data_IF_921545667248
#
_entry.id   IF_921545667248
#
_cell.length_a   1.000
_cell.length_b   1.000
_cell.length_c   1.000
_cell.angle_alpha   90.00
_cell.angle_beta   90.00
_cell.angle_gamma   90.00
#
_symmetry.space_group_name_H-M   'P 1'
#
loop_
_entity.id
_entity.type
_entity.pdbx_description
1 polymer ?
#
# COMPACT_ATOMS: atom_id res chain seq x y z
N UNK A 1 37.63 -9.01 40.78
CA UNK A 1 37.26 -8.03 40.96
C UNK A 1 37.99 -6.53 40.50
N UNK A 2 39.10 -6.46 41.14
CA UNK A 2 40.32 -5.78 40.94
C UNK A 2 40.09 -5.44 39.78
N UNK A 3 40.99 -6.72 38.61
CA UNK A 3 41.13 -6.46 37.09
C UNK A 3 40.01 -5.53 36.09
N UNK A 4 38.39 -6.08 36.41
CA UNK A 4 37.60 -5.51 36.00
C UNK A 4 37.46 -4.24 36.16
N UNK A 5 37.53 -3.37 37.47
CA UNK A 5 37.27 -2.27 37.68
C UNK A 5 38.47 -0.91 36.77
N UNK A 6 39.89 -1.63 36.83
CA UNK A 6 41.05 -1.70 36.16
C UNK A 6 40.85 -1.07 34.99
N UNK A 7 40.12 -1.94 33.91
CA UNK A 7 40.01 -2.32 33.03
C UNK A 7 38.39 -1.14 32.41
N UNK A 8 37.50 -0.88 33.43
CA UNK A 8 36.69 0.06 33.04
C UNK A 8 36.83 1.15 33.07
N UNK A 9 38.02 2.06 34.09
CA UNK A 9 38.28 2.71 33.84
C UNK A 9 39.23 3.52 33.08
N UNK A 10 40.09 2.24 32.70
CA UNK A 10 40.56 2.82 31.38
C UNK A 10 39.80 3.12 29.79
N UNK A 11 38.91 2.15 29.90
CA UNK A 11 37.65 2.71 29.14
C UNK A 11 37.10 3.61 28.97
N UNK A 12 36.65 4.00 30.23
CA UNK A 12 36.25 5.54 30.35
C UNK A 12 37.05 6.65 30.10
N UNK A 13 38.62 6.33 30.67
CA UNK A 13 39.80 7.38 30.17
C UNK A 13 39.87 7.70 28.88
N UNK A 14 39.63 6.79 28.15
CA UNK A 14 39.84 6.63 26.35
C UNK A 14 38.63 7.29 25.93
N UNK A 15 37.29 6.86 26.09
CA UNK A 15 36.32 7.55 25.69
C UNK A 15 36.50 9.20 26.21
N UNK A 16 36.55 9.38 27.43
CA UNK A 16 37.05 10.98 27.94
C UNK A 16 37.87 11.52 26.34
N UNK A 17 39.01 10.88 25.99
CA UNK A 17 40.11 11.47 25.90
C UNK A 17 39.52 11.43 24.34
N UNK A 18 38.95 10.46 23.77
CA UNK A 18 38.09 10.70 22.31
C UNK A 18 36.91 11.86 21.96
N UNK A 19 36.28 12.04 23.07
CA UNK A 19 35.21 13.03 23.48
C UNK A 19 35.89 14.62 23.30
N UNK A 20 37.27 14.76 23.95
CA UNK A 20 38.07 15.97 24.51
C UNK A 20 38.42 16.03 22.81
N UNK A 21 38.68 15.26 21.90
CA UNK A 21 39.79 15.79 20.62
C UNK A 21 39.04 15.83 19.88
N UNK A 22 37.59 15.26 19.77
CA UNK A 22 35.83 15.78 19.01
C UNK A 22 35.78 17.02 19.09
N UNK A 23 35.82 17.72 20.73
CA UNK A 23 35.28 18.76 21.21
C UNK A 23 36.64 19.82 20.37
N UNK A 24 37.73 19.41 20.52
CA UNK A 24 38.94 20.54 19.69
C UNK A 24 38.53 20.61 18.21
N UNK A 25 38.73 19.18 17.70
CA UNK A 25 38.12 19.01 16.20
C UNK A 25 36.88 20.13 15.61
N UNK A 26 35.86 20.28 16.50
CA UNK A 26 35.03 20.90 16.23
C UNK A 26 35.07 22.67 16.62
N UNK A 27 35.45 23.20 17.63
CA UNK A 27 36.17 24.57 17.85
C UNK A 27 37.31 24.98 16.75
N UNK A 28 38.33 24.10 16.10
CA UNK A 28 39.26 24.03 14.91
C UNK A 28 38.59 24.43 14.00
N UNK A 29 37.68 23.61 13.70
CA UNK A 29 36.43 23.88 12.21
C UNK A 29 35.70 25.23 12.44
N UNK A 30 35.47 25.43 13.69
CA UNK A 30 33.95 26.92 13.99
C UNK A 30 35.60 28.05 13.34
N UNK A 31 36.55 27.90 14.13
CA UNK A 31 37.38 28.91 13.86
C UNK A 31 37.84 28.96 11.67
N UNK A 32 38.26 28.34 11.73
CA UNK A 32 38.52 27.96 10.18
C UNK A 32 37.26 28.68 9.51
N UNK A 33 36.29 28.14 10.00
CA UNK A 33 34.92 28.80 9.50
C UNK A 33 34.78 30.23 9.52
N UNK A 34 34.91 30.55 10.82
CA UNK A 34 34.76 31.99 11.51
C UNK A 34 35.80 33.01 10.27
N UNK A 35 37.40 31.95 10.13
CA UNK A 35 38.11 32.99 9.20
C UNK A 35 38.04 33.13 7.47
N UNK A 36 37.54 31.97 7.26
CA UNK A 36 36.96 31.74 6.09
C UNK A 36 35.61 32.82 5.75
N UNK A 37 35.25 33.19 6.80
CA UNK A 37 34.03 34.30 6.71
C UNK A 37 32.27 33.44 6.21
N UNK A 38 32.77 32.52 6.17
CA UNK A 38 31.74 31.43 5.80
C UNK A 38 30.81 31.30 7.23
N UNK A 39 30.56 31.75 8.13
CA UNK A 39 29.05 32.29 8.71
C UNK A 39 28.44 32.92 7.77
N UNK A 40 27.53 32.89 6.88
CA UNK A 40 26.19 33.70 5.99
C UNK A 40 26.11 35.26 7.10
N UNK A 41 26.46 36.15 5.92
CA UNK A 41 25.73 37.19 6.44
C UNK A 41 24.10 37.44 7.48
N UNK A 42 24.45 36.75 8.49
CA UNK A 42 23.14 37.50 9.34
C UNK A 42 23.65 38.53 10.40
N UNK A 43 23.10 39.68 9.96
CA UNK A 43 23.79 41.12 9.88
C UNK A 43 22.57 41.55 11.45
N UNK A 44 22.89 40.53 12.68
CA UNK A 44 22.14 40.52 13.51
C UNK A 44 23.25 40.28 15.04
N UNK A 45 24.43 40.67 14.81
CA UNK A 45 24.60 40.37 16.74
C UNK A 45 25.69 41.34 16.51
N UNK A 46 25.90 42.82 15.88
CA UNK A 46 27.11 43.78 16.62
C UNK A 46 26.52 43.66 17.64
N UNK A 47 27.01 44.05 19.05
CA UNK A 47 26.65 44.47 20.44
C UNK A 47 26.40 46.24 20.15
N UNK A 48 25.50 46.95 20.03
CA UNK A 48 24.68 47.96 20.16
C UNK A 48 25.76 48.80 21.61
N UNK A 49 27.09 49.46 20.93
CA UNK A 49 26.99 50.02 22.16
C UNK A 49 26.18 51.36 22.03
N UNK A 50 25.54 51.56 22.72
CA UNK A 50 24.53 52.58 23.35
C UNK A 50 25.15 54.08 23.95
N UNK A 51 25.52 54.70 23.22
CA UNK A 51 25.84 55.92 23.38
C UNK A 51 24.58 56.92 23.59
N UNK A 52 24.51 56.66 24.75
CA UNK A 52 23.11 57.96 24.84
C UNK A 52 23.41 59.71 25.23
N UNK A 53 23.56 60.37 24.56
CA UNK A 53 23.09 61.43 24.49
C UNK A 53 22.37 62.82 23.46
N UNK A 54 21.96 63.47 23.14
CA UNK A 54 21.50 64.43 22.25
C UNK A 54 22.39 65.20 21.95
N UNK A 55 22.07 65.98 20.32
CA UNK A 55 22.08 67.42 20.22
C UNK A 55 23.49 67.70 20.12
N UNK A 56 24.19 68.43 19.19
CA UNK A 56 24.52 69.68 18.82
C UNK A 56 26.42 69.83 18.73
N UNK A 57 26.60 70.02 17.30
CA UNK A 57 28.10 70.74 16.91
C UNK A 57 29.03 69.95 15.82
N UNK A 58 29.25 69.57 14.88
CA UNK A 58 30.54 70.47 14.53
C UNK A 58 31.42 69.72 14.18
N UNK A 59 32.08 69.01 12.95
CA UNK A 59 33.74 68.72 13.05
C UNK A 59 34.60 68.64 13.36
N UNK A 60 35.73 67.66 12.81
CA UNK A 60 36.72 67.39 13.15
C UNK A 60 37.74 66.04 13.65
N UNK A 61 38.13 65.24 13.44
CA UNK A 61 39.24 64.82 13.01
C UNK A 61 40.27 65.22 14.35
N UNK A 62 40.25 63.57 15.18
CA UNK A 62 41.76 63.00 15.70
C UNK A 62 41.46 61.84 15.72
N UNK A 63 42.95 61.28 15.30
CA UNK A 63 43.14 59.85 15.43
C UNK A 63 43.83 60.37 17.35
N UNK A 64 43.34 59.76 17.71
CA UNK A 64 43.87 59.20 19.31
C UNK A 64 43.82 58.06 19.85
N UNK A 65 44.40 56.97 19.72
CA UNK A 65 44.26 55.96 20.17
C UNK A 65 44.13 55.91 21.78
N UNK A 66 42.89 55.64 22.21
CA UNK A 66 42.41 55.84 23.73
C UNK A 66 42.07 54.32 23.68
N UNK A 67 43.82 53.68 24.99
CA UNK A 67 43.85 52.84 25.58
C UNK A 67 42.28 52.53 26.07
N UNK A 68 41.67 51.29 25.88
CA UNK A 68 40.45 50.69 26.34
C UNK A 68 40.85 49.96 27.35
N UNK A 69 40.93 50.92 28.78
CA UNK A 69 41.09 49.44 29.74
C UNK A 69 39.58 49.10 29.75
N UNK A 70 39.58 47.18 29.09
CA UNK A 70 38.54 46.17 28.93
C UNK A 70 38.40 45.62 30.18
N UNK A 71 37.92 46.56 31.29
CA UNK A 71 37.29 45.67 32.54
C UNK A 71 36.98 44.06 32.32
N UNK A 72 38.18 43.42 33.22
CA UNK A 72 37.90 42.29 32.80
C UNK A 72 36.35 41.38 33.45
N UNK A 73 35.75 41.72 34.55
CA UNK A 73 34.75 41.65 35.11
C UNK A 73 33.58 41.82 33.87
N UNK A 74 33.45 42.67 33.01
CA UNK A 74 32.60 43.15 32.08
C UNK A 74 32.67 42.21 30.84
N UNK A 75 33.85 41.71 30.78
CA UNK A 75 34.22 40.37 29.24
C UNK A 75 33.49 39.08 30.01
N UNK A 76 34.40 38.93 31.20
CA UNK A 76 33.35 37.36 31.28
C UNK A 76 31.15 37.68 31.58
N UNK A 77 31.07 38.95 31.48
CA UNK A 77 29.38 39.11 32.04
C UNK A 77 29.08 38.65 30.09
N UNK A 78 29.62 39.71 29.79
CA UNK A 78 29.37 39.87 28.26
C UNK A 78 29.43 38.23 27.67
N UNK A 79 30.53 37.29 28.05
CA UNK A 79 30.91 35.83 27.56
C UNK A 79 30.06 35.08 27.60
N UNK A 80 29.79 35.17 29.22
CA UNK A 80 28.38 34.62 29.85
C UNK A 80 26.76 34.32 29.11
N UNK A 81 26.65 35.87 28.94
CA UNK A 81 24.90 36.19 28.08
C UNK A 81 25.33 35.65 26.67
N UNK A 82 26.46 35.98 25.84
CA UNK A 82 26.21 35.52 24.58
C UNK A 82 27.05 33.53 24.78
N UNK A 83 27.09 32.81 25.81
CA UNK A 83 27.05 31.64 25.41
C UNK A 83 25.56 31.08 26.30
N UNK A 84 24.93 31.61 27.02
CA UNK A 84 23.56 31.43 27.49
C UNK A 84 22.48 31.37 26.26
N UNK A 85 22.89 32.66 25.53
CA UNK A 85 21.93 33.02 24.44
C UNK A 85 22.22 31.75 23.23
N UNK A 86 23.61 31.27 23.15
CA UNK A 86 23.92 30.51 21.96
C UNK A 86 23.65 28.89 22.59
N UNK A 87 23.28 28.77 23.84
CA UNK A 87 22.84 27.60 24.28
C UNK A 87 21.43 27.39 24.21
N UNK A 88 20.71 28.07 24.27
CA UNK A 88 19.17 28.54 24.01
C UNK A 88 18.62 28.09 22.71
N UNK A 89 19.18 28.91 21.51
CA UNK A 89 19.10 28.74 20.20
C UNK A 89 19.67 26.99 20.09
N UNK A 90 20.97 26.06 20.48
CA UNK A 90 20.89 25.33 19.80
C UNK A 90 19.91 24.49 20.80
N UNK A 91 19.36 24.19 21.91
CA UNK A 91 18.46 23.68 22.85
C UNK A 91 16.81 23.74 21.72
N UNK A 92 16.72 24.98 21.37
CA UNK A 92 15.30 25.02 19.86
C UNK A 92 15.88 24.21 18.86
N UNK A 93 17.18 24.61 18.07
CA UNK A 93 17.30 23.85 16.93
C UNK A 93 17.04 22.31 17.28
N UNK A 94 17.67 21.89 18.19
CA UNK A 94 17.86 20.49 18.85
C UNK A 94 16.50 19.43 18.99
N UNK A 95 15.61 20.31 19.46
CA UNK A 95 14.02 20.19 19.57
C UNK A 95 13.19 20.27 18.11
N UNK A 96 13.32 20.93 17.44
CA UNK A 96 12.59 21.06 15.76
C UNK A 96 13.14 19.59 15.13
N UNK A 97 14.82 19.53 15.09
CA UNK A 97 15.59 18.65 14.15
C UNK A 97 14.82 17.08 14.86
N UNK A 98 14.76 17.26 16.11
CA UNK A 98 14.32 15.81 16.95
C UNK A 98 12.57 15.62 16.37
N UNK A 99 12.13 16.62 16.37
CA UNK A 99 10.37 16.86 15.81
C UNK A 99 10.43 16.13 14.04
N UNK A 100 11.41 16.11 13.32
CA UNK A 100 11.67 15.89 12.11
C UNK A 100 11.93 14.75 11.45
N UNK A 101 12.97 14.47 12.56
CA UNK A 101 13.83 12.95 12.24
C UNK A 101 13.16 11.78 12.81
N UNK A 102 11.72 12.12 13.34
CA UNK A 102 10.89 10.53 14.13
C UNK A 102 10.15 10.33 12.49
N UNK A 103 10.09 9.03 12.21
CA UNK A 103 8.87 8.71 11.47
C UNK A 103 7.71 8.77 12.15
N UNK A 104 6.68 9.69 11.36
CA UNK A 104 5.88 10.51 11.58
C UNK A 104 4.50 9.76 12.08
N UNK A 105 4.45 8.87 12.60
CA UNK A 105 3.46 7.49 12.88
C UNK A 105 3.03 8.03 14.23
N UNK A 106 4.24 7.85 15.38
CA UNK A 106 3.73 7.44 16.76
C UNK A 106 3.52 9.11 17.46
N UNK A 107 3.57 10.00 16.92
CA UNK A 107 3.57 11.04 17.22
C UNK A 107 2.18 12.29 16.90
N UNK A 108 1.14 11.83 18.21
CA UNK A 108 -0.44 12.53 17.82
C UNK A 108 0.05 14.15 17.19
N UNK A 109 0.37 14.52 17.76
CA UNK A 109 0.28 15.77 17.08
C UNK A 109 1.08 16.23 15.60
N UNK A 110 1.84 15.14 15.05
CA UNK A 110 2.26 15.23 13.88
C UNK A 110 1.49 14.79 12.76
N UNK A 111 0.54 13.65 13.68
CA UNK A 111 -0.70 13.13 12.56
C UNK A 111 -1.55 13.93 12.00
N UNK A 112 -1.60 13.45 10.21
CA UNK A 112 -2.20 14.24 9.95
C UNK A 112 -3.95 14.35 10.18
N UNK A 113 -4.72 14.84 10.77
CA UNK A 113 -5.94 15.31 11.37
C UNK A 113 -6.73 14.70 9.95
N UNK A 114 -7.11 13.38 9.90
CA UNK A 114 -7.89 13.03 9.09
C UNK A 114 -9.10 14.00 9.29
N UNK A 115 -9.72 14.64 8.50
CA UNK A 115 -11.57 15.30 8.35
C UNK A 115 -12.50 13.86 8.70
N UNK A 116 -13.20 14.56 9.53
CA UNK A 116 -14.33 14.18 10.30
C UNK A 116 -15.32 13.51 9.41
N UNK A 117 -15.43 13.80 8.15
CA UNK A 117 -15.75 12.67 6.64
C UNK A 117 -15.15 11.40 6.87
N UNK A 118 -15.48 10.26 7.68
CA UNK A 118 -15.20 9.02 7.47
C UNK A 118 -15.12 8.38 5.98
N UNK A 119 -14.34 8.03 5.46
CA UNK A 119 -15.02 7.50 4.10
C UNK A 119 -15.58 6.26 4.21
N UNK A 120 -16.67 6.56 3.69
CA UNK A 120 -17.62 5.47 3.32
C UNK A 120 -17.07 4.33 3.20
N UNK A 121 -17.68 3.27 4.04
CA UNK A 121 -17.47 1.92 3.94
C UNK A 121 -17.14 1.73 3.05
N UNK A 122 -15.56 0.86 2.08
CA UNK A 122 -15.99 0.14 0.94
C UNK A 122 -17.12 -1.02 0.81
N UNK A 123 -17.72 -1.21 -0.45
CA UNK A 123 -18.73 -2.23 -0.73
C UNK A 123 -17.94 -2.80 -0.77
N UNK A 124 -18.31 -3.89 0.76
CA UNK A 124 -17.12 -5.48 0.06
C UNK A 124 -17.72 -5.99 -0.34
N UNK A 125 -18.29 -6.21 -1.22
CA UNK A 125 -19.11 -7.53 -2.33
C UNK A 125 -17.70 -7.99 -2.93
N UNK A 126 -17.95 -9.70 -2.64
CA UNK A 126 -16.48 -10.35 -2.82
C UNK A 126 -16.75 -10.37 -4.28
N UNK A 127 -15.81 -10.16 -5.56
CA UNK A 127 -15.49 -9.78 -6.66
C UNK A 127 -15.60 -11.35 -7.15
N UNK A 128 -15.28 -11.90 -8.19
CA UNK A 128 -15.57 -13.36 -9.01
C UNK A 128 -13.52 -12.88 -9.49
N UNK A 129 -13.29 -13.90 -8.69
CA UNK A 129 -11.71 -14.16 -9.51
C UNK A 129 -11.59 -14.48 -11.10
N UNK A 130 -12.78 -14.75 -11.46
CA UNK A 130 -12.53 -14.84 -12.93
C UNK A 130 -13.81 -13.82 -13.77
N UNK A 131 -13.80 -12.59 -13.16
CA UNK A 131 -14.19 -11.38 -13.53
C UNK A 131 -13.25 -10.74 -14.32
N UNK A 132 -13.23 -10.19 -15.55
CA UNK A 132 -12.33 -9.49 -16.75
C UNK A 132 -12.37 -8.29 -15.95
N UNK A 133 -10.75 -7.22 -15.78
CA UNK A 133 -10.96 -6.00 -14.87
C UNK A 133 -11.42 -5.07 -15.10
N UNK A 134 -11.89 -4.86 -16.68
CA UNK A 134 -13.20 -4.07 -17.12
C UNK A 134 -14.87 -4.46 -16.77
N UNK A 135 -15.01 -5.59 -16.60
CA UNK A 135 -16.44 -5.33 -16.15
C UNK A 135 -16.39 -6.68 -15.23
N UNK A 136 -16.08 -6.07 -13.62
CA UNK A 136 -16.23 -6.76 -12.00
C UNK A 136 -17.32 -7.13 -11.98
N UNK A 137 -17.93 -8.50 -12.06
CA UNK A 137 -19.02 -9.33 -11.79
C UNK A 137 -18.99 -9.24 -10.25
N UNK A 138 -19.90 -9.20 -9.61
CA UNK A 138 -20.34 -9.25 -7.84
C UNK A 138 -20.89 -10.73 -7.71
N UNK A 139 -20.56 -11.43 -6.67
CA UNK A 139 -20.82 -12.34 -5.77
C UNK A 139 -21.91 -12.33 -5.14
N UNK A 140 -22.97 -13.13 -5.46
CA UNK A 140 -24.15 -12.68 -4.12
C UNK A 140 -24.94 -14.13 -4.30
N UNK A 141 -24.81 -14.65 -2.68
CA UNK A 141 -25.01 -16.11 -2.59
C UNK A 141 -26.44 -16.76 -3.23
N UNK A 142 -27.38 -15.08 -3.72
CA UNK A 142 -28.87 -15.19 -4.29
C UNK A 142 -28.42 -15.82 -6.07
N UNK A 143 -27.47 -15.68 -6.54
CA UNK A 143 -26.96 -15.74 -7.68
C UNK A 143 -25.79 -16.79 -7.89
N UNK A 144 -25.47 -17.67 -6.94
CA UNK A 144 -25.10 -18.80 -7.04
C UNK A 144 -25.70 -20.09 -7.39
N UNK A 145 -25.79 -20.74 -7.88
CA UNK A 145 -26.14 -21.79 -8.70
C UNK A 145 -25.17 -23.58 -8.31
N UNK A 146 -26.05 -24.46 -7.58
CA UNK A 146 -25.50 -25.34 -7.42
C UNK A 146 -25.16 -26.39 -8.70
N UNK A 147 -23.74 -26.90 -8.94
CA UNK A 147 -23.33 -27.79 -9.88
C UNK A 147 -23.63 -28.96 -9.50
N UNK A 148 -23.83 -30.21 -9.99
CA UNK A 148 -24.03 -31.44 -10.32
C UNK A 148 -23.18 -31.83 -11.34
N UNK A 149 -22.63 -32.34 -11.24
CA UNK A 149 -21.95 -33.43 -12.03
C UNK A 149 -22.07 -34.83 -11.78
N UNK A 150 -21.98 -35.41 -12.92
CA UNK A 150 -22.65 -36.77 -12.49
C UNK A 150 -21.45 -38.13 -12.38
N UNK A 151 -21.35 -38.77 -11.11
CA UNK A 151 -20.26 -39.07 -11.05
C UNK A 151 -20.22 -40.87 -10.97
N UNK A 152 -20.63 -41.17 -11.85
CA UNK A 152 -20.42 -42.51 -12.75
C UNK A 152 -18.77 -42.81 -12.80
N UNK A 153 -18.16 -43.16 -12.24
CA UNK A 153 -16.95 -43.59 -12.21
C UNK A 153 -17.08 -44.56 -13.15
N UNK A 154 -16.28 -44.84 -14.41
CA UNK A 154 -15.78 -46.01 -14.91
C UNK A 154 -15.31 -47.21 -14.18
N UNK A 155 -16.23 -48.06 -13.83
CA UNK A 155 -16.25 -49.44 -13.07
C UNK A 155 -14.88 -50.41 -13.85
N UNK A 156 -13.53 -50.30 -13.28
CA UNK A 156 -12.44 -51.21 -13.47
C UNK A 156 -11.41 -50.18 -14.30
N UNK A 157 -10.34 -49.65 -13.34
CA UNK A 157 -9.21 -49.86 -13.15
C UNK A 157 -8.50 -49.84 -11.61
N UNK A 158 -7.88 -50.89 -11.43
CA UNK A 158 -7.25 -50.48 -9.82
C UNK A 158 -6.30 -50.58 -10.03
N UNK A 159 -5.55 -48.59 -10.06
CA UNK A 159 -4.37 -47.50 -10.03
C UNK A 159 -4.45 -46.60 -9.41
N UNK A 160 -3.20 -46.87 -8.87
CA UNK A 160 -2.72 -45.94 -7.47
C UNK A 160 -2.28 -44.74 -8.18
N UNK A 161 -2.75 -43.58 -8.44
CA UNK A 161 -2.59 -42.31 -8.60
C UNK A 161 -3.48 -41.34 -9.06
N UNK A 162 -4.39 -40.80 -8.73
CA UNK A 162 -4.93 -39.32 -8.95
C UNK A 162 -6.64 -39.85 -9.24
N UNK A 163 -7.27 -40.12 -8.15
CA UNK A 163 -9.30 -40.05 -8.43
C UNK A 163 -9.32 -39.14 -9.09
N UNK A 164 -9.40 -39.36 -10.49
CA UNK A 164 -9.85 -38.44 -11.56
C UNK A 164 -11.37 -38.47 -11.15
N UNK A 165 -11.97 -37.55 -10.11
CA UNK A 165 -13.29 -37.34 -9.46
C UNK A 165 -14.65 -36.88 -10.77
N UNK A 166 -15.53 -38.26 -10.13
CA UNK A 166 -16.43 -38.01 -11.94
C UNK A 166 -17.33 -37.06 -11.96
N UNK A 167 -16.42 -36.15 -13.14
CA UNK A 167 -17.03 -35.28 -13.50
C UNK A 167 -16.88 -35.68 -15.20
N UNK A 168 -18.61 -36.56 -15.39
CA UNK A 168 -18.94 -37.36 -16.17
C UNK A 168 -19.84 -36.42 -17.27
N UNK A 169 -20.44 -36.17 -18.80
CA UNK A 169 -21.47 -36.36 -19.00
C UNK A 169 -22.77 -36.99 -19.06
N UNK A 170 -24.06 -36.71 -18.19
CA UNK A 170 -24.66 -37.73 -17.99
C UNK A 170 -25.41 -38.06 -19.54
N UNK A 171 -25.44 -37.89 -20.81
CA UNK A 171 -26.24 -38.22 -22.03
C UNK A 171 -24.80 -39.18 -22.76
N UNK A 172 -23.66 -38.55 -22.35
CA UNK A 172 -22.75 -39.58 -23.13
C UNK A 172 -21.74 -40.81 -22.85
N UNK A 173 -21.61 -40.26 -21.59
CA UNK A 173 -20.49 -40.78 -20.27
C UNK A 173 -19.00 -40.51 -21.07
N UNK A 174 -18.55 -39.44 -21.45
CA UNK A 174 -17.46 -38.50 -21.29
C UNK A 174 -17.05 -37.86 -20.69
N UNK A 175 -15.77 -37.79 -19.74
CA UNK A 175 -15.38 -37.44 -18.86
C UNK A 175 -14.78 -35.64 -19.50
N UNK A 176 -15.37 -34.97 -18.54
CA UNK A 176 -15.48 -33.32 -18.77
C UNK A 176 -14.10 -33.00 -18.21
N UNK A 177 -13.08 -33.05 -20.00
CA UNK A 177 -11.39 -32.66 -19.56
C UNK A 177 -11.28 -31.24 -20.70
N UNK A 178 -10.05 -30.99 -20.99
CA UNK A 178 -9.60 -29.96 -21.36
C UNK A 178 -10.50 -29.75 -22.37
N UNK A 179 -10.20 -30.67 -23.54
CA UNK A 179 -11.01 -30.57 -25.28
C UNK A 179 -12.46 -30.58 -25.04
N UNK A 180 -13.04 -30.62 -23.95
CA UNK A 180 -14.82 -31.00 -23.82
C UNK A 180 -15.36 -29.53 -23.28
N UNK A 181 -15.99 -28.39 -24.93
CA UNK A 181 -16.77 -27.50 -24.04
C UNK A 181 -18.46 -28.09 -23.06
N UNK A 182 -18.83 -27.38 -22.51
CA UNK A 182 -19.43 -28.11 -21.42
C UNK A 182 -21.00 -26.51 -21.41
N UNK A 183 -22.34 -27.26 -21.17
CA UNK A 183 -22.94 -26.27 -20.54
C UNK A 183 -23.85 -26.19 -19.33
N UNK A 184 -24.21 -25.62 -18.41
CA UNK A 184 -24.94 -25.71 -17.23
C UNK A 184 -26.35 -25.39 -17.34
N UNK A 185 -27.19 -25.96 -16.65
CA UNK A 185 -28.28 -25.63 -16.80
C UNK A 185 -29.09 -25.33 -15.55
N UNK A 186 -29.33 -23.73 -15.71
CA UNK A 186 -29.76 -22.67 -14.74
C UNK A 186 -30.75 -23.36 -13.60
N UNK A 187 -32.06 -23.63 -13.50
CA UNK A 187 -33.17 -24.50 -12.48
C UNK A 187 -32.08 -25.58 -11.89
N UNK A 188 -31.85 -26.57 -12.77
CA UNK A 188 -31.36 -27.88 -12.02
C UNK A 188 -30.06 -28.04 -11.78
N UNK A 189 -29.26 -27.22 -12.37
CA UNK A 189 -27.75 -27.01 -12.10
C UNK A 189 -26.82 -28.62 -12.70
N UNK A 190 -27.67 -29.64 -13.85
CA UNK A 190 -26.96 -30.40 -14.43
C UNK A 190 -25.18 -29.96 -15.37
N UNK A 191 -24.70 -30.98 -15.38
CA UNK A 191 -23.75 -30.10 -16.50
C UNK A 191 -23.65 -31.13 -17.95
N UNK A 192 -23.50 -31.28 -19.18
CA UNK A 192 -23.62 -31.39 -20.11
C UNK A 192 -23.25 -30.94 -21.56
N UNK A 193 -22.25 -31.92 -21.45
CA UNK A 193 -21.70 -31.29 -23.18
C UNK A 193 -21.84 -30.50 -24.30
N UNK A 194 -20.96 -29.96 -24.95
CA UNK A 194 -21.91 -29.24 -26.27
C UNK A 194 -22.24 -29.85 -27.11
N UNK A 195 -21.67 -31.17 -27.63
CA UNK A 195 -21.97 -31.84 -28.47
C UNK A 195 -23.47 -32.50 -28.07
N UNK A 196 -23.87 -32.95 -26.91
CA UNK A 196 -25.03 -33.37 -26.32
C UNK A 196 -26.27 -32.83 -26.15
N UNK A 197 -26.25 -31.40 -25.95
CA UNK A 197 -26.57 -30.46 -26.19
C UNK A 197 -27.16 -30.02 -26.91
N UNK A 198 -26.47 -29.83 -28.69
CA UNK A 198 -27.00 -29.63 -30.02
C UNK A 198 -27.77 -31.06 -30.52
N UNK A 199 -27.29 -31.92 -29.79
CA UNK A 199 -27.92 -33.32 -30.09
C UNK A 199 -29.23 -33.28 -29.66
N UNK A 200 -29.46 -33.52 -28.43
CA UNK A 200 -30.18 -34.23 -27.63
C UNK A 200 -31.22 -33.17 -26.67
N UNK A 201 -30.29 -31.92 -26.87
CA UNK A 201 -31.85 -31.15 -25.41
C UNK A 201 -32.35 -30.15 -26.95
N UNK A 202 -31.02 -29.11 -27.73
CA UNK A 202 -31.65 -28.21 -28.31
C UNK A 202 -32.59 -28.48 -29.40
N UNK A 203 -34.00 -27.71 -29.44
CA UNK A 203 -35.26 -27.90 -29.71
C UNK A 203 -34.62 -27.52 -31.83
N UNK A 204 -35.26 -28.41 -32.51
CA UNK A 204 -35.03 -28.27 -33.81
C UNK A 204 -36.11 -27.38 -34.64
N UNK A 205 -37.16 -27.09 -33.81
CA UNK A 205 -38.26 -26.11 -34.13
C UNK A 205 -38.54 -25.11 -33.53
N UNK A 206 -38.93 -24.30 -33.87
CA UNK A 206 -39.17 -22.78 -33.31
C UNK A 206 -40.88 -23.13 -32.19
N UNK A 207 -40.74 -23.40 -31.03
CA UNK A 207 -41.80 -24.04 -30.29
C UNK A 207 -41.87 -25.05 -29.68
N UNK A 208 -40.65 -25.91 -29.43
CA UNK A 208 -40.48 -26.68 -28.70
C UNK A 208 -39.62 -26.00 -27.23
N UNK A 209 -39.91 -26.69 -26.53
CA UNK A 209 -39.69 -26.32 -24.82
C UNK A 209 -38.06 -26.93 -24.84
N UNK A 210 -37.60 -26.12 -23.86
CA UNK A 210 -35.94 -26.64 -23.78
C UNK A 210 -36.05 -27.30 -22.42
N UNK A 211 -35.68 -28.93 -22.64
CA UNK A 211 -35.93 -29.54 -21.17
C UNK A 211 -34.78 -29.66 -21.02
N UNK A 212 -34.33 -30.01 -19.67
CA UNK A 212 -33.12 -30.89 -19.08
C UNK A 212 -33.30 -32.68 -19.27
N UNK A 213 -32.40 -32.79 -19.47
CA UNK A 213 -32.51 -34.23 -19.87
C UNK A 213 -32.59 -35.23 -18.62
N UNK A 214 -32.06 -34.61 -17.78
CA UNK A 214 -31.51 -35.75 -16.62
C UNK A 214 -32.73 -35.49 -15.98
N UNK A 215 -33.62 -34.49 -15.69
CA UNK A 215 -34.62 -34.37 -14.76
C UNK A 215 -36.24 -33.68 -15.29
N UNK A 216 -35.83 -33.18 -16.47
CA UNK A 216 -36.91 -33.18 -17.70
C UNK A 216 -37.25 -31.22 -17.38
N UNK A 217 -36.68 -30.83 -16.54
CA UNK A 217 -37.23 -29.26 -16.05
C UNK A 217 -36.81 -28.22 -17.41
N UNK A 218 -38.08 -27.48 -17.26
CA UNK A 218 -37.98 -26.28 -18.21
C UNK A 218 -36.77 -25.52 -17.81
N UNK A 219 -36.19 -25.21 -18.89
CA UNK A 219 -34.94 -24.53 -19.40
C UNK A 219 -35.37 -23.40 -20.29
N UNK A 220 -36.60 -23.43 -20.19
CA UNK A 220 -36.85 -21.97 -21.81
C UNK A 220 -36.38 -20.82 -20.71
N UNK A 221 -36.10 -19.97 -21.62
CA UNK A 221 -35.65 -18.76 -21.53
C UNK A 221 -36.90 -17.96 -21.45
N UNK A 222 -37.66 -17.59 -19.96
CA UNK A 222 -38.54 -16.36 -20.22
C UNK A 222 -37.79 -15.08 -20.44
N UNK A 223 -38.18 -14.36 -21.25
CA UNK A 223 -37.53 -12.95 -21.18
C UNK A 223 -38.33 -12.05 -20.05
N UNK A 224 -37.95 -11.31 -18.68
CA UNK A 224 -37.96 -10.89 -17.72
C UNK A 224 -38.63 -9.49 -18.12
N UNK A 225 -40.27 -9.70 -18.64
CA UNK A 225 -40.51 -8.45 -19.09
C UNK A 225 -41.84 -8.65 -17.99
N UNK A 226 -41.36 -7.98 -16.85
CA UNK A 226 -42.61 -7.08 -15.89
C UNK A 226 -42.17 -6.19 -14.69
N UNK A 227 -42.40 -4.97 -14.72
CA UNK A 227 -42.42 -3.83 -13.76
C UNK A 227 -43.03 -4.03 -12.85
N UNK A 228 -43.63 -5.22 -12.72
CA UNK A 228 -45.24 -5.31 -11.68
C UNK A 228 -45.38 -7.08 -11.92
N UNK A 229 -44.53 -8.04 -10.92
CA UNK A 229 -45.22 -8.57 -9.99
C UNK A 229 -44.34 -9.09 -8.82
N UNK A 230 -45.15 -9.27 -7.76
CA UNK A 230 -44.74 -9.60 -5.95
C UNK A 230 -44.29 -10.81 -5.93
N UNK A 231 -43.11 -11.27 -5.63
CA UNK A 231 -42.96 -12.63 -4.69
C UNK A 231 -43.31 -13.99 -5.73
N UNK A 232 -42.10 -14.14 -5.96
CA UNK A 232 -41.47 -15.17 -5.79
C UNK A 232 -39.53 -15.19 -6.24
N UNK A 233 -39.03 -16.09 -5.44
CA UNK A 233 -37.99 -16.41 -5.56
C UNK A 233 -37.61 -16.88 -6.75
N UNK A 234 -37.93 -17.01 -8.11
CA UNK A 234 -37.81 -17.71 -9.73
C UNK A 234 -36.18 -17.32 -9.73
N UNK A 235 -35.68 -18.17 -10.05
CA UNK A 235 -34.34 -18.32 -10.50
C UNK A 235 -34.14 -18.54 -11.74
N UNK A 236 -33.58 -17.03 -12.86
CA UNK A 236 -33.48 -17.30 -13.97
C UNK A 236 -33.42 -18.69 -14.52
N UNK A 237 -34.37 -18.95 -15.32
CA UNK A 237 -34.12 -20.11 -16.40
C UNK A 237 -32.78 -19.87 -17.35
N UNK A 238 -32.85 -20.08 -18.13
CA UNK A 238 -31.82 -20.68 -19.22
C UNK A 238 -30.39 -21.62 -18.98
N UNK A 239 -29.99 -21.14 -20.11
CA UNK A 239 -28.26 -22.10 -20.05
C UNK A 239 -27.16 -21.38 -20.37
N UNK A 240 -26.19 -21.60 -19.63
CA UNK A 240 -25.23 -20.90 -19.17
C UNK A 240 -24.14 -21.73 -19.89
N UNK A 241 -22.64 -21.16 -20.46
CA UNK A 241 -22.27 -21.56 -21.52
C UNK A 241 -20.85 -22.04 -20.45
N UNK A 242 -20.07 -22.78 -19.77
CA UNK A 242 -19.47 -23.01 -18.78
C UNK A 242 -17.74 -22.68 -19.98
N UNK A 243 -17.06 -21.68 -19.54
CA UNK A 243 -15.90 -21.02 -20.03
C UNK A 243 -14.64 -22.31 -19.71
N UNK A 244 -14.20 -22.80 -20.29
CA UNK A 244 -12.70 -23.04 -20.21
C UNK A 244 -11.29 -22.18 -19.51
N UNK A 245 -10.69 -22.77 -18.48
CA UNK A 245 -9.80 -21.69 -18.14
C UNK A 245 -8.48 -22.40 -18.83
N UNK A 246 -8.21 -21.82 -18.56
CA UNK A 246 -6.63 -21.73 -19.47
C UNK A 246 -5.77 -20.71 -20.13
N UNK A 247 -4.43 -20.68 -19.83
CA UNK A 247 -3.48 -20.18 -20.41
C UNK A 247 -3.82 -19.98 -22.17
N UNK A 248 -4.01 -19.04 -22.96
CA UNK A 248 -4.46 -19.62 -23.85
C UNK A 248 -2.69 -20.54 -25.16
N UNK A 249 -2.01 -20.26 -24.81
CA UNK A 249 -0.86 -21.38 -25.64
C UNK A 249 -0.77 -22.74 -25.75
N UNK A 250 -2.12 -23.40 -25.00
CA UNK A 250 -1.68 -24.70 -24.99
C UNK A 250 -3.19 -25.52 -25.40
N UNK A 251 -4.41 -24.51 -25.02
CA UNK A 251 -5.81 -25.06 -25.92
C UNK A 251 -7.05 -23.34 -25.59
N UNK A 252 -7.69 -23.07 -26.12
CA UNK A 252 -8.64 -21.89 -26.02
C UNK A 252 -8.97 -21.41 -25.03
N UNK A 253 -8.39 -21.16 -23.92
CA UNK A 253 -8.14 -20.40 -22.63
C UNK A 253 -8.02 -18.71 -23.23
N UNK A 254 -8.84 -17.81 -22.38
CA UNK A 254 -9.52 -16.33 -22.82
C UNK A 254 -7.85 -16.00 -21.67
N UNK A 255 -7.60 -16.38 -20.91
CA UNK A 255 -6.21 -15.74 -20.18
C UNK A 255 -5.40 -15.54 -20.54
N UNK A 256 -4.66 -13.75 -20.35
CA UNK A 256 -3.43 -13.44 -21.46
C UNK A 256 -3.14 -12.76 -20.58
N UNK A 257 -1.95 -13.02 -20.16
CA UNK A 257 -1.02 -12.18 -18.73
C UNK A 257 -0.40 -11.51 -19.73
N UNK A 258 -0.91 -10.17 -19.32
CA UNK A 258 0.00 -9.06 -19.84
C UNK A 258 0.90 -8.41 -18.73
N UNK A 259 2.41 -8.21 -19.18
CA UNK A 259 3.41 -7.67 -18.27
C UNK A 259 2.94 -6.07 -18.38
N UNK A 260 2.15 -4.86 -17.70
CA UNK A 260 2.67 -3.84 -17.83
C UNK A 260 3.91 -3.56 -17.46
N UNK A 261 4.85 -3.06 -17.86
CA UNK A 261 5.86 -2.44 -17.71
C UNK A 261 6.24 -1.04 -16.98
N UNK A 262 6.19 -0.62 -16.07
CA UNK A 262 6.30 1.01 -15.76
C UNK A 262 7.76 1.12 -16.24
N UNK A 263 8.14 1.95 -17.12
CA UNK A 263 8.77 2.81 -17.96
C UNK A 263 9.60 4.08 -16.62
N UNK A 264 10.81 3.56 -16.28
CA UNK A 264 11.03 4.10 -15.21
C UNK A 264 11.30 5.12 -15.85
N UNK A 265 10.98 6.28 -15.84
CA UNK A 265 11.57 7.98 -16.08
C UNK A 265 12.84 7.88 -15.30
N UNK A 266 14.02 8.28 -15.96
CA UNK A 266 15.28 8.36 -15.70
C UNK A 266 15.01 10.33 -15.85
#
# INVERSE_FOLDING_TARGET
MNLEIAQKHEQELKLQAEEEEKALQREIKEFELLQYGLRGSDRSAVPELVTRTGSHSTVESRNSKRKLELDPEELDRISKESKDKIKKILREEEKESSKANLPAFWVPSLTPSVDKKAPEAPKLDPLCPVSDPDDPHTLSLKSLLAVHFDGRSGSRSNSTSSKRDGRVCPSCEKAFGSVLDAYLTKPCGHVICKACYEKVMKPKYSGERLICYVCEEDLSEQPTRSKHSKKHTERARGIIFLAREGTGFAGGGTAVVEKAGVAFQA
#
